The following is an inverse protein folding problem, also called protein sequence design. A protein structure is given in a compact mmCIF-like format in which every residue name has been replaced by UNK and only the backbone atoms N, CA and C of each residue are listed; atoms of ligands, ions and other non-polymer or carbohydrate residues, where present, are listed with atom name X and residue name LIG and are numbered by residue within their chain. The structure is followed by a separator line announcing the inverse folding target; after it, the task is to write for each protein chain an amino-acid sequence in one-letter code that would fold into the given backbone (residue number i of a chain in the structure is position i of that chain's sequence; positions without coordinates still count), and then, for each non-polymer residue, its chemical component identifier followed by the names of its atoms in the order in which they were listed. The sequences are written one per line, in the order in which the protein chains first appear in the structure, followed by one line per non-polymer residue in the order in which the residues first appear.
data_IF_869309791039
#
_entry.id   IF_869309791039
#
_cell.length_a   1.000
_cell.length_b   1.000
_cell.length_c   1.000
_cell.angle_alpha   90.00
_cell.angle_beta   90.00
_cell.angle_gamma   90.00
#
_symmetry.space_group_name_H-M   'P 1'
#
loop_
_entity.id
_entity.type
_entity.pdbx_description
1 polymer ?
#
# COMPACT_ATOMS: atom_id res chain seq x y z
N UNK A 1 -3.22 -10.07 -0.32
CA UNK A 1 -2.95 -8.54 -0.75
C UNK A 1 -2.64 -7.99 0.43
N UNK A 2 -3.31 -7.30 1.20
CA UNK A 2 -3.36 -6.53 1.90
C UNK A 2 -2.40 -6.71 3.33
N UNK A 3 -2.99 -8.54 3.47
CA UNK A 3 -1.79 -9.11 4.52
C UNK A 3 -0.72 -9.21 4.84
N UNK A 4 -0.08 -9.59 3.07
CA UNK A 4 1.58 -9.09 2.73
C UNK A 4 1.64 -8.18 3.01
N UNK A 5 1.36 -7.13 2.83
CA UNK A 5 1.64 -5.67 2.47
C UNK A 5 1.95 -5.75 4.28
N UNK A 6 0.77 -5.76 4.63
CA UNK A 6 0.93 -6.11 6.54
C UNK A 6 2.13 -6.51 7.18
N UNK A 7 2.16 -7.63 6.66
CA UNK A 7 3.55 -8.71 7.05
C UNK A 7 4.75 -7.44 7.03
N UNK A 8 4.65 -6.93 5.78
CA UNK A 8 6.02 -6.32 5.41
C UNK A 8 6.28 -5.25 6.05
N UNK A 9 5.23 -4.56 6.74
CA UNK A 9 5.13 -3.12 7.55
C UNK A 9 5.46 -3.76 8.78
N UNK A 10 5.11 -4.87 9.35
CA UNK A 10 5.27 -5.07 10.57
C UNK A 10 6.50 -5.56 10.85
N UNK A 11 7.52 -5.93 10.33
CA UNK A 11 8.92 -5.95 9.86
C UNK A 11 9.72 -4.84 10.65
N UNK A 12 9.07 -3.47 10.41
CA UNK A 12 9.87 -2.15 10.90
C UNK A 12 9.53 -1.37 11.94
N UNK A 13 8.89 -2.74 13.14
CA UNK A 13 8.33 -2.34 14.24
C UNK A 13 7.58 -1.37 14.49
N UNK A 14 6.88 -1.11 13.89
CA UNK A 14 5.18 -0.32 13.24
C UNK A 14 4.23 -1.25 13.71
N UNK A 15 3.00 -0.30 14.19
CA UNK A 15 1.71 -0.76 14.52
C UNK A 15 1.41 -0.68 13.08
N UNK A 16 0.55 -2.37 13.29
CA UNK A 16 0.02 -2.38 11.87
C UNK A 16 -1.68 -2.90 12.29
N UNK A 17 -2.58 -2.23 11.76
CA UNK A 17 -3.55 -2.77 12.04
C UNK A 17 -4.81 -3.03 10.80
N UNK A 18 -5.11 -4.00 11.13
CA UNK A 18 -5.84 -4.43 9.30
C UNK A 18 -7.35 -4.61 9.45
N UNK A 19 -8.35 -4.36 8.86
CA UNK A 19 -9.70 -4.19 8.87
C UNK A 19 -9.83 -4.99 7.69
N UNK A 20 -11.45 -5.97 7.77
CA UNK A 20 -12.18 -6.30 6.80
C UNK A 20 -13.34 -6.91 6.94
N UNK A 21 -14.78 -6.61 6.25
CA UNK A 21 -16.15 -7.29 7.29
C UNK A 21 -16.46 -8.97 6.84
N UNK A 22 -14.72 -9.23 6.32
CA UNK A 22 -14.35 -11.34 6.31
C UNK A 22 -14.13 -11.98 7.12
N UNK A 23 -14.68 -12.72 7.60
CA UNK A 23 -14.31 -12.86 8.84
C UNK A 23 -12.96 -14.11 8.88
N UNK A 24 -13.15 -14.62 7.63
CA UNK A 24 -11.55 -15.37 7.03
C UNK A 24 -10.88 -14.87 6.95
N UNK A 25 -10.33 -13.65 6.35
CA UNK A 25 -9.77 -12.87 6.02
C UNK A 25 -9.02 -12.38 7.38
N UNK A 26 -9.92 -12.09 8.45
CA UNK A 26 -9.30 -11.22 9.88
C UNK A 26 -9.14 -12.74 10.86
N UNK A 27 -9.26 -13.78 10.52
CA UNK A 27 -8.92 -14.94 11.23
C UNK A 27 -7.48 -15.41 10.46
N UNK A 28 -7.03 -15.28 9.70
CA UNK A 28 -5.76 -15.33 8.97
C UNK A 28 -4.95 -14.17 9.65
N UNK A 29 -5.46 -12.97 9.87
CA UNK A 29 -4.56 -12.10 10.30
C UNK A 29 -4.08 -12.06 11.56
N UNK A 30 -5.49 -12.48 12.66
CA UNK A 30 -5.47 -12.95 13.80
C UNK A 30 -4.03 -14.02 14.18
N UNK A 31 -4.29 -15.07 13.02
CA UNK A 31 -2.99 -16.23 12.77
C UNK A 31 -1.87 -15.48 12.96
N UNK A 32 -1.77 -14.16 12.41
CA UNK A 32 -0.34 -13.73 12.11
C UNK A 32 0.27 -13.00 13.12
N UNK A 33 -0.32 -12.94 14.18
CA UNK A 33 -0.44 -11.98 15.34
C UNK A 33 -0.36 -10.67 15.11
N UNK A 34 -1.11 -10.09 13.65
CA UNK A 34 -1.21 -8.77 13.44
C UNK A 34 -2.20 -8.16 14.08
N UNK A 35 -2.70 -6.78 14.50
CA UNK A 35 -3.60 -6.14 15.43
C UNK A 35 -4.91 -6.22 14.07
N UNK A 36 -5.56 -6.12 14.09
CA UNK A 36 -6.89 -6.68 13.82
C UNK A 36 -8.06 -6.06 14.00
N UNK A 37 -8.78 -5.96 13.44
CA UNK A 37 -10.72 -5.26 13.56
C UNK A 37 -11.64 -5.80 12.43
N UNK A 38 -13.02 -6.55 13.22
CA UNK A 38 -13.48 -7.26 12.13
C UNK A 38 -15.04 -6.54 12.19
N UNK A 39 -15.15 -6.07 10.60
CA UNK A 39 -15.90 -5.25 10.98
C UNK A 39 -15.93 -4.04 9.12
N UNK A 40 -16.97 -3.52 9.27
CA UNK A 40 -16.25 -2.67 7.84
C UNK A 40 -15.77 -1.41 8.52
N UNK A 41 -14.87 -0.80 8.12
CA UNK A 41 -14.14 0.49 9.01
C UNK A 41 -14.80 1.77 8.76
N UNK A 42 -15.55 1.87 8.08
CA UNK A 42 -16.34 3.51 7.45
C UNK A 42 -17.70 2.76 7.56
N UNK A 43 -17.82 2.31 9.11
CA UNK A 43 -19.38 1.96 9.63
C UNK A 43 -19.46 2.84 10.98
N UNK A 44 -20.30 3.56 11.02
CA UNK A 44 -21.02 3.55 12.74
C UNK A 44 -20.38 3.15 14.02
N UNK A 45 -20.26 1.47 13.83
CA UNK A 45 -19.92 0.82 14.88
C UNK A 45 -18.65 0.89 14.63
N UNK A 46 -18.32 1.24 13.28
CA UNK A 46 -16.42 1.66 13.53
C UNK A 46 -15.81 2.51 14.10
N UNK A 47 -17.08 3.69 14.05
CA UNK A 47 -17.02 5.40 14.39
C UNK A 47 -16.19 4.89 16.47
N UNK A 48 -17.54 4.16 16.69
CA UNK A 48 -17.03 3.97 18.34
C UNK A 48 -15.87 2.56 18.83
N UNK A 49 -15.59 1.81 17.90
CA UNK A 49 -14.99 0.63 18.15
C UNK A 49 -13.39 0.64 17.65
N UNK A 50 -13.55 0.82 16.34
CA UNK A 50 -12.57 1.13 15.73
C UNK A 50 -11.38 2.33 16.39
N UNK A 51 -10.14 1.26 17.17
CA UNK A 51 -9.07 1.89 17.50
C UNK A 51 -8.21 2.39 16.91
N UNK A 52 -7.85 3.45 16.17
CA UNK A 52 -6.86 4.14 16.18
C UNK A 52 -5.42 4.41 16.57
N UNK A 53 -5.50 4.37 17.73
CA UNK A 53 -4.60 5.35 18.44
C UNK A 53 -3.45 4.82 18.00
N UNK A 54 -2.32 5.52 17.70
CA UNK A 54 -0.59 4.99 17.35
C UNK A 54 -0.96 5.00 15.68
N UNK A 55 -2.20 4.24 15.05
CA UNK A 55 -1.83 4.76 13.26
C UNK A 55 -2.18 6.25 12.68
N UNK A 56 -1.13 6.26 12.01
CA UNK A 56 -0.75 7.26 11.12
C UNK A 56 -0.81 7.51 9.83
N UNK A 57 -1.25 6.20 9.25
CA UNK A 57 -1.78 6.16 7.89
C UNK A 57 -2.38 5.12 7.44
N UNK A 58 -3.29 5.17 6.25
CA UNK A 58 -4.47 4.73 5.86
C UNK A 58 -4.31 4.22 4.91
N UNK A 59 -4.29 2.91 4.09
CA UNK A 59 -4.12 2.26 2.96
C UNK A 59 -4.99 1.79 2.28
N UNK A 60 -6.35 1.93 1.40
CA UNK A 60 -7.38 0.88 1.27
C UNK A 60 -7.05 0.33 0.02
N UNK A 61 -7.08 -1.38 0.18
CA UNK A 61 -6.72 -2.08 -0.76
C UNK A 61 -7.50 -3.44 -0.93
N UNK A 62 -8.73 -2.83 -1.08
CA UNK A 62 -9.81 -3.50 -1.93
C UNK A 62 -10.30 -4.32 -3.25
N UNK A 63 -11.08 -4.75 -3.69
CA UNK A 63 -10.76 -5.12 -5.10
C UNK A 63 -11.87 -4.20 -5.60
N UNK A 64 -12.89 -3.83 -4.78
CA UNK A 64 -13.90 -2.53 -4.71
C UNK A 64 -12.83 -0.95 -4.60
N UNK A 65 -12.82 -0.84 -6.25
CA UNK A 65 -12.32 0.80 -6.37
C UNK A 65 -13.37 1.65 -5.34
N UNK A 66 -14.55 1.21 -6.00
CA UNK A 66 -15.72 2.26 -5.11
C UNK A 66 -15.60 2.50 -3.46
N UNK A 67 -15.57 1.17 -3.04
CA UNK A 67 -14.93 1.37 -1.64
C UNK A 67 -14.12 1.81 -0.78
N UNK A 68 -12.83 1.55 -1.72
CA UNK A 68 -11.39 2.23 -1.53
C UNK A 68 -11.55 3.90 -1.40
N UNK A 69 -12.31 4.20 -2.40
CA UNK A 69 -12.22 6.09 -2.75
C UNK A 69 -13.61 6.54 -1.19
N UNK A 70 -14.46 5.70 -0.67
CA UNK A 70 -15.50 5.78 0.03
C UNK A 70 -14.63 5.65 1.78
N UNK A 71 -13.60 5.12 1.72
CA UNK A 71 -12.61 4.81 2.78
C UNK A 71 -11.63 5.72 2.81
N UNK A 72 -11.14 6.12 1.61
CA UNK A 72 -10.04 7.08 2.00
C UNK A 72 -11.30 8.29 1.97
N UNK A 73 -12.28 9.09 1.45
CA UNK A 73 -13.15 9.87 2.10
C UNK A 73 -13.10 9.69 3.59
N UNK A 74 -13.94 8.96 4.28
CA UNK A 74 -13.80 8.98 5.24
C UNK A 74 -12.51 9.23 6.44
N UNK A 75 -11.19 8.82 6.23
CA UNK A 75 -10.35 8.86 6.93
C UNK A 75 -9.40 9.96 6.59
N UNK A 76 -9.70 11.01 5.46
CA UNK A 76 -8.72 12.27 5.17
C UNK A 76 -8.86 13.20 6.10
N UNK A 77 -10.22 13.06 6.82
CA UNK A 77 -10.67 14.24 7.61
C UNK A 77 -9.84 14.01 8.88
N UNK A 78 -9.22 12.89 9.33
CA UNK A 78 -8.70 12.50 10.72
C UNK A 78 -6.69 12.22 10.34
N UNK A 79 -6.60 11.71 9.38
CA UNK A 79 -5.06 12.09 9.07
C UNK A 79 -4.19 12.75 8.10
N UNK A 80 -5.20 13.26 6.85
CA UNK A 80 -5.10 14.35 6.10
C UNK A 80 -4.70 13.71 4.77
N UNK A 81 -4.53 13.89 3.60
CA UNK A 81 -4.65 13.75 2.18
C UNK A 81 -3.23 12.73 1.90
N UNK A 82 -1.95 13.09 2.48
CA UNK A 82 -0.92 12.46 2.15
C UNK A 82 -0.69 11.87 2.84
N UNK A 83 -1.51 11.04 3.66
CA UNK A 83 -1.79 9.88 5.07
C UNK A 83 -2.26 9.21 4.55
N UNK A 84 -3.07 9.18 3.14
CA UNK A 84 -4.70 8.23 3.30
C UNK A 84 -4.10 7.50 1.62
N UNK A 85 -4.45 6.30 1.24
CA UNK A 85 -3.71 5.90 0.10
C UNK A 85 -4.58 4.93 -0.87
N UNK A 86 -4.94 4.91 -1.51
CA UNK A 86 -5.76 4.14 -2.53
C UNK A 86 -5.87 3.30 -3.47
N UNK A 87 -5.57 1.88 -3.39
CA UNK A 87 -5.44 1.23 -4.55
C UNK A 87 -6.79 1.41 -5.48
N UNK A 88 -6.41 2.00 -6.94
CA UNK A 88 -6.97 2.57 -7.85
C UNK A 88 -6.65 2.59 -9.16
N UNK A 89 -6.75 2.12 -9.90
CA UNK A 89 -6.26 1.92 -11.66
C UNK A 89 -7.01 3.07 -12.19
N UNK A 90 -6.71 3.93 -12.42
CA UNK A 90 -6.78 4.79 -13.53
C UNK A 90 -6.62 4.22 -14.87
N UNK A 91 -8.10 4.50 -16.10
CA UNK A 91 -8.05 4.42 -17.37
C UNK A 91 -7.16 5.32 -18.13
N UNK A 92 -6.41 4.78 -18.59
CA UNK A 92 -5.49 5.70 -19.50
C UNK A 92 -6.65 6.97 -20.62
N UNK A 93 -8.01 6.45 -20.85
CA UNK A 93 -8.24 7.16 -22.11
C UNK A 93 -9.83 7.79 -21.47
N UNK A 94 -9.92 7.94 -20.28
CA UNK A 94 -11.58 8.11 -19.35
C UNK A 94 -11.27 9.81 -19.48
N UNK A 95 -12.29 10.54 -20.26
CA UNK A 95 -12.64 11.93 -20.70
C UNK A 95 -12.57 12.61 -19.19
N UNK A 96 -12.11 14.02 -18.76
CA UNK A 96 -12.36 14.37 -17.60
C UNK A 96 -13.65 14.97 -16.93
N UNK A 97 -14.49 14.16 -17.67
CA UNK A 97 -16.12 14.17 -16.98
C UNK A 97 -16.27 12.99 -16.25
N UNK A 98 -15.47 11.72 -15.97
CA UNK A 98 -15.41 10.70 -15.47
C UNK A 98 -14.38 10.26 -14.16
N UNK A 99 -13.25 11.67 -14.42
CA UNK A 99 -12.67 11.31 -13.32
C UNK A 99 -12.84 12.14 -11.89
N UNK A 100 -12.91 11.45 -10.98
CA UNK A 100 -13.76 11.56 -10.02
C UNK A 100 -12.35 12.58 -9.48
N UNK A 101 -12.58 13.86 -9.18
CA UNK A 101 -11.90 15.24 -8.54
C UNK A 101 -10.12 14.64 -7.86
N UNK A 102 -8.99 14.46 -7.97
CA UNK A 102 -8.09 14.01 -7.21
C UNK A 102 -8.21 14.46 -6.24
N UNK A 103 -8.94 15.91 -5.61
CA UNK A 103 -8.73 16.37 -4.63
C UNK A 103 -9.51 16.12 -3.32
N UNK A 104 -10.24 14.92 -3.79
CA UNK A 104 -11.25 14.44 -2.10
C UNK A 104 -10.95 13.15 -1.30
N UNK A 105 -9.85 12.52 -2.01
CA UNK A 105 -9.32 11.42 -1.42
C UNK A 105 -8.36 11.01 -1.09
N UNK A 106 -8.03 11.34 -1.06
CA UNK A 106 -6.59 11.29 -0.63
C UNK A 106 -5.19 10.74 -2.09
N UNK A 107 -4.70 9.96 -1.60
CA UNK A 107 -3.01 9.77 -2.95
C UNK A 107 -3.58 8.32 -3.68
N UNK A 108 -3.24 8.57 -4.67
CA UNK A 108 -3.24 7.08 -5.57
C UNK A 108 -1.83 6.19 -4.91
N UNK A 109 -2.23 4.96 -4.77
CA UNK A 109 -0.84 3.96 -4.48
C UNK A 109 -0.66 3.62 -6.21
N UNK A 110 0.91 4.08 -6.23
CA UNK A 110 1.29 3.59 -7.56
C UNK A 110 1.11 4.01 -8.62
N UNK A 111 0.76 5.00 -8.81
CA UNK A 111 0.34 6.61 -9.57
C UNK A 111 -1.09 5.91 -10.28
N UNK A 112 -1.43 4.78 -9.65
CA UNK A 112 -2.92 4.34 -10.35
C UNK A 112 -2.76 3.23 -11.60
N UNK A 113 -1.34 3.06 -11.49
CA UNK A 113 -0.75 2.21 -12.85
C UNK A 113 -1.24 0.47 -12.14
N UNK A 114 -1.58 0.20 -11.66
CA UNK A 114 -1.12 -1.15 -11.16
C UNK A 114 -2.50 -1.24 -10.01
N UNK A 115 -3.53 -2.10 -10.65
CA UNK A 115 -4.70 -2.91 -10.05
C UNK A 115 -4.83 -3.95 -9.08
N UNK A 116 -5.46 -3.87 -8.57
CA UNK A 116 -6.01 -5.22 -7.27
C UNK A 116 -5.74 -6.35 -8.26
N UNK A 117 -6.16 -6.96 -9.40
CA UNK A 117 -6.30 -7.92 -9.98
C UNK A 117 -4.58 -8.17 -10.66
N UNK A 118 -4.25 -7.25 -10.71
CA UNK A 118 -2.52 -7.59 -11.37
C UNK A 118 -1.72 -7.85 -10.21
N UNK A 119 -1.86 -7.18 -9.23
CA UNK A 119 -1.24 -7.99 -8.05
C UNK A 119 -1.25 -9.04 -7.20
N UNK A 120 -2.92 -9.74 -7.22
CA UNK A 120 -3.50 -10.69 -6.37
C UNK A 120 -2.76 -11.61 -7.55
N UNK A 121 -3.11 -11.42 -8.85
CA UNK A 121 -2.21 -12.62 -9.81
C UNK A 121 -0.98 -12.69 -9.96
N UNK A 122 0.04 -11.93 -9.68
CA UNK A 122 1.42 -11.40 -9.36
C UNK A 122 1.82 -12.51 -8.36
N UNK A 123 1.26 -11.87 -6.84
CA UNK A 123 1.35 -12.38 -5.88
C UNK A 123 0.66 -14.31 -6.04
N UNK A 124 0.10 -14.22 -6.60
CA UNK A 124 -0.03 -16.12 -7.01
C UNK A 124 0.86 -16.66 -7.92
N UNK A 125 1.66 -15.80 -8.92
CA UNK A 125 2.36 -16.33 -9.19
C UNK A 125 4.15 -16.40 -9.05
N UNK A 126 4.10 -16.49 -7.83
CA UNK A 126 5.55 -16.43 -6.60
C UNK A 126 5.67 -14.95 -6.81
N UNK A 127 5.49 -13.74 -7.03
CA UNK A 127 6.10 -12.64 -6.69
C UNK A 127 6.10 -12.67 -5.59
N UNK A 128 7.23 -11.90 -5.10
CA UNK A 128 7.75 -11.41 -3.74
C UNK A 128 8.02 -10.63 -3.17
N UNK A 129 7.08 -9.57 -2.14
CA UNK A 129 8.12 -8.74 -1.45
C UNK A 129 9.49 -8.74 -0.64
N UNK A 130 9.96 -7.82 -1.77
CA UNK A 130 11.81 -7.88 -0.67
C UNK A 130 11.39 -6.56 -0.29
N UNK A 131 12.65 -6.24 0.53
CA UNK A 131 13.59 -5.82 1.16
C UNK A 131 14.57 -5.22 1.14
N UNK A 132 14.51 -4.45 0.43
CA UNK A 132 16.50 -3.52 -0.48
C UNK A 132 17.06 -2.25 0.55
N UNK A 133 18.16 -2.80 1.39
CA UNK A 133 18.91 -1.44 2.04
C UNK A 133 19.58 -0.61 1.15
N UNK A 134 19.54 0.55 0.97
CA UNK A 134 19.93 1.46 -0.15
C UNK A 134 21.48 1.56 0.65
N UNK A 135 22.32 2.44 0.39
CA UNK A 135 23.69 2.85 0.83
C UNK A 135 24.21 3.54 -0.22
N UNK A 136 25.55 4.37 0.23
CA UNK A 136 26.15 5.40 -0.94
C UNK A 136 26.75 4.49 -1.69
N UNK A 137 27.12 3.45 -1.26
CA UNK A 137 27.54 2.48 -2.68
C UNK A 137 26.81 1.51 -3.26
N UNK A 138 25.74 1.98 -3.25
CA UNK A 138 23.85 0.85 -3.84
C UNK A 138 22.80 1.83 -3.71
N UNK A 139 23.24 2.41 -4.52
CA UNK A 139 21.68 4.09 -4.74
C UNK A 139 20.19 2.93 -5.53
N UNK A 140 19.60 4.19 -4.98
CA UNK A 140 18.00 3.36 -5.96
C UNK A 140 18.30 2.79 -7.33
N UNK A 141 19.32 4.10 -8.08
CA UNK A 141 19.63 3.73 -9.57
C UNK A 141 19.99 2.23 -9.23
N UNK A 142 20.93 2.29 -8.78
CA UNK A 142 21.60 0.74 -8.79
C UNK A 142 20.57 -0.42 -8.49
N UNK A 143 19.78 -0.06 -7.61
CA UNK A 143 18.58 -1.06 -7.35
C UNK A 143 17.63 -0.79 -8.70
N UNK A 144 17.37 -0.01 -9.34
CA UNK A 144 16.47 -0.21 -10.61
C UNK A 144 17.10 -1.20 -11.71
N UNK A 145 18.71 -1.22 -11.94
CA UNK A 145 19.47 -1.76 -13.21
C UNK A 145 20.05 -3.28 -12.53
N UNK A 146 19.62 -3.05 -11.17
CA UNK A 146 19.88 -4.75 -10.87
C UNK A 146 18.67 -5.54 -11.32
N UNK A 147 17.57 -4.98 -11.42
CA UNK A 147 16.23 -5.54 -11.31
C UNK A 147 15.79 -4.88 -12.60
N UNK A 148 16.77 -4.62 -13.74
CA UNK A 148 15.63 -4.23 -14.88
C UNK A 148 15.09 -5.42 -15.72
N UNK A 149 15.47 -6.68 -15.82
CA UNK A 149 15.44 -7.74 -16.04
C UNK A 149 14.33 -8.32 -15.58
N UNK A 150 13.70 -7.68 -14.75
CA UNK A 150 12.07 -8.18 -13.69
C UNK A 150 11.27 -7.16 -13.43
N UNK A 151 9.88 -7.32 -13.36
CA UNK A 151 8.99 -6.71 -13.03
C UNK A 151 9.09 -5.76 -11.59
N UNK A 152 9.54 -4.80 -11.15
CA UNK A 152 9.50 -4.43 -9.95
C UNK A 152 8.46 -3.24 -9.65
N UNK A 153 7.45 -3.59 -8.74
CA UNK A 153 6.48 -2.54 -8.12
C UNK A 153 6.86 -2.12 -6.98
N UNK A 154 7.31 -1.31 -6.67
CA UNK A 154 7.78 -0.16 -5.68
C UNK A 154 6.18 0.07 -4.42
N UNK A 155 6.22 -0.18 -3.32
CA UNK A 155 5.67 -0.41 -2.21
C UNK A 155 4.89 0.47 -1.33
N UNK A 156 6.54 0.71 -0.72
CA UNK A 156 6.69 1.67 -0.23
C UNK A 156 8.74 1.65 0.55
N UNK A 157 8.71 2.68 1.22
CA UNK A 157 9.89 3.37 1.39
C UNK A 157 10.11 3.18 3.34
N UNK A 158 11.49 2.64 3.74
CA UNK A 158 11.37 3.06 4.87
C UNK A 158 12.27 3.69 5.47
N UNK A 159 12.67 4.88 5.71
CA UNK A 159 13.27 5.53 5.90
C UNK A 159 14.51 5.70 7.49
N UNK A 160 15.73 6.02 7.84
CA UNK A 160 16.28 5.75 8.73
C UNK A 160 15.75 5.45 10.20
N UNK A 161 15.17 6.40 10.49
CA UNK A 161 14.50 6.39 11.48
C UNK A 161 12.69 5.81 11.81
N UNK A 162 12.54 4.75 10.72
CA UNK A 162 11.73 3.91 10.81
C UNK A 162 10.48 4.95 10.24
N UNK A 163 10.62 5.87 9.32
CA UNK A 163 9.31 6.50 8.83
C UNK A 163 9.47 5.46 7.56
N UNK A 164 7.67 5.31 7.30
CA UNK A 164 6.97 4.71 5.99
C UNK A 164 6.60 5.97 4.82
N UNK A 165 6.85 5.97 3.83
CA UNK A 165 6.73 6.53 2.81
C UNK A 165 5.91 5.42 1.89
N UNK A 166 4.73 5.30 1.73
CA UNK A 166 4.26 4.67 0.45
C UNK A 166 4.71 5.03 -0.73
N UNK A 167 4.93 4.58 -1.66
CA UNK A 167 4.88 4.80 -3.73
C UNK A 167 3.52 5.35 -4.25
N UNK A 168 3.25 6.73 -3.92
CA UNK A 168 2.03 7.28 -4.41
C UNK A 168 2.51 7.72 -6.39
N UNK A 169 3.67 7.24 -6.74
CA UNK A 169 3.66 7.55 -8.23
C UNK A 169 5.29 6.74 -8.34
N UNK A 170 5.60 5.62 -9.14
CA UNK A 170 6.53 4.79 -8.94
C UNK A 170 7.74 6.22 -9.85
N UNK A 171 7.06 6.78 -10.54
CA UNK A 171 7.90 7.57 -11.58
C UNK A 171 8.79 8.95 -10.74
N UNK A 172 8.07 9.42 -9.59
CA UNK A 172 8.31 10.04 -8.68
C UNK A 172 9.12 9.81 -7.42
N UNK A 173 9.24 8.16 -7.11
CA UNK A 173 9.61 7.84 -6.15
C UNK A 173 11.22 7.48 -6.41
N UNK A 174 11.63 8.64 -5.48
CA UNK A 174 13.20 8.59 -4.82
C UNK A 174 13.43 8.24 -3.29
N UNK A 175 13.46 7.25 -3.12
CA UNK A 175 13.96 7.04 -1.57
C UNK A 175 15.28 7.74 -1.22
N UNK A 176 15.50 7.93 0.32
CA UNK A 176 16.63 8.42 0.65
C UNK A 176 17.56 7.52 0.88
N UNK A 177 19.01 8.24 0.71
CA UNK A 177 20.19 7.21 0.96
C UNK A 177 19.82 6.66 2.33
N UNK A 178 20.44 4.98 2.49
CA UNK A 178 20.22 4.51 3.69
C UNK A 178 19.07 4.38 4.15
N UNK A 179 17.93 4.24 3.34
CA UNK A 179 16.85 3.55 3.63
C UNK A 179 16.73 2.28 2.88
N UNK A 180 15.18 1.73 2.97
CA UNK A 180 15.07 0.41 2.72
C UNK A 180 13.38 0.15 1.75
N UNK A 181 13.94 -0.13 0.62
CA UNK A 181 13.29 0.18 -0.54
C UNK A 181 12.18 -1.37 -0.44
N UNK A 182 10.92 -1.14 -0.25
CA UNK A 182 10.10 -2.37 -0.43
C UNK A 182 9.35 -2.35 -1.37
N UNK A 183 9.21 -3.64 -2.40
CA UNK A 183 8.61 -3.92 -3.55
C UNK A 183 8.27 -4.91 -3.89
N UNK A 184 7.25 -5.28 -4.46
CA UNK A 184 6.50 -6.54 -5.00
C UNK A 184 8.00 -6.51 -6.15
N UNK A 185 8.87 -7.72 -6.46
CA UNK A 185 9.22 -8.29 -7.96
C UNK A 185 8.80 -9.72 -7.87
N UNK A 186 8.60 -9.85 -9.17
CA UNK A 186 8.23 -10.94 -10.16
C UNK A 186 9.88 -11.20 -10.97
N UNK A 187 9.82 -12.43 -11.11
CA UNK A 187 10.97 -12.71 -12.41
C UNK A 187 10.15 -12.91 -13.58
N UNK A 188 10.39 -11.88 -14.47
CA UNK A 188 10.14 -11.87 -15.63
C UNK A 188 11.10 -12.62 -16.29
N UNK A 189 10.77 -14.44 -16.25
CA UNK A 189 11.70 -15.57 -16.76
C UNK A 189 11.89 -15.32 -18.55
N UNK A 190 13.25 -15.26 -19.12
CA UNK A 190 13.47 -15.04 -20.17
C UNK A 190 13.44 -16.24 -21.13
#
# INVERSE_FOLDING_TARGET
MAQEIGKALARYDRKVLLTDSNWDYISQVRMLGLEHYYGNPISSHADDNLNLIGIGQVVALTPDQHFNIMACMQFVGEFGEDKVHCLQKTKANGSEKHSVAAEYHGKLLMGGHVSYNQMASLLSQGAEIRHTKLSESFTYQDYLEHHKDKLVIPLFNVESKGRIQFCDDPDQFAPTMNSTVVALIYPVDA
#
